data_IF_809688722285
#
_entry.id   IF_809688722285
#
_cell.length_a   1.000
_cell.length_b   1.000
_cell.length_c   1.000
_cell.angle_alpha   90.00
_cell.angle_beta   90.00
_cell.angle_gamma   90.00
#
_symmetry.space_group_name_H-M   'P 1'
#
loop_
_entity.id
_entity.type
_entity.pdbx_description
1 polymer ?
#
# COMPACT_ATOMS: atom_id res chain seq x y z
N UNK A 1 -20.23 -21.10 9.13
CA UNK A 1 -19.35 -20.60 10.21
C UNK A 1 -18.13 -20.38 8.58
N UNK A 2 -18.06 -19.13 8.12
CA UNK A 2 -16.82 -18.80 7.16
C UNK A 2 -15.97 -19.22 7.91
N UNK A 3 -14.49 -19.93 7.14
CA UNK A 3 -13.51 -20.99 7.50
C UNK A 3 -12.18 -19.50 7.10
N UNK A 4 -11.82 -18.58 8.23
CA UNK A 4 -11.20 -17.68 8.49
C UNK A 4 -9.78 -18.13 7.33
N UNK A 5 -9.29 -17.46 6.19
CA UNK A 5 -9.10 -18.09 5.08
C UNK A 5 -7.52 -18.26 4.62
N UNK A 6 -6.88 -15.86 4.85
CA UNK A 6 -5.94 -15.99 4.26
C UNK A 6 -5.70 -14.62 5.67
N UNK A 7 -4.20 -14.08 5.58
CA UNK A 7 -3.52 -12.63 6.07
C UNK A 7 -2.73 -12.74 4.45
N UNK A 8 -3.20 -11.15 4.59
CA UNK A 8 -2.18 -10.43 3.37
C UNK A 8 -1.55 -9.76 3.40
N UNK A 9 -0.47 -10.02 3.09
CA UNK A 9 1.05 -8.99 3.11
C UNK A 9 1.38 -8.85 1.82
N UNK A 10 1.28 -7.29 1.60
CA UNK A 10 1.86 -6.97 0.37
C UNK A 10 2.67 -6.31 0.84
N UNK A 11 4.36 -6.73 0.79
CA UNK A 11 5.43 -5.75 1.28
C UNK A 11 6.45 -6.18 -0.06
N UNK A 12 7.20 -4.92 0.28
CA UNK A 12 8.56 -4.17 -0.69
C UNK A 12 9.53 -5.52 -0.80
N UNK A 13 9.74 -6.38 -1.87
CA UNK A 13 10.74 -7.32 -2.39
C UNK A 13 10.89 -7.64 -3.73
N UNK A 14 10.96 -6.88 -4.39
CA UNK A 14 11.10 -6.56 -6.30
C UNK A 14 10.32 -5.64 -6.85
N UNK A 15 11.06 -4.60 -7.57
CA UNK A 15 9.90 -4.19 -8.68
C UNK A 15 9.68 -2.52 -8.26
N UNK A 16 10.09 -1.63 -8.68
CA UNK A 16 9.05 -0.10 -8.52
C UNK A 16 8.16 0.30 -9.76
N UNK A 17 7.69 -1.47 -10.11
CA UNK A 17 6.35 -1.68 -10.77
C UNK A 17 5.07 -2.63 -9.95
N UNK A 18 5.26 -3.33 -9.12
CA UNK A 18 4.90 -4.04 -8.10
C UNK A 18 4.48 -3.15 -6.80
N UNK A 19 5.18 -2.53 -6.15
CA UNK A 19 4.93 -1.75 -5.03
C UNK A 19 3.70 -0.18 -4.30
N UNK A 20 3.55 -0.10 -5.81
CA UNK A 20 2.78 1.24 -5.98
C UNK A 20 1.25 -0.17 -6.26
N UNK A 21 1.53 -0.65 -7.14
CA UNK A 21 0.39 -1.64 -7.44
C UNK A 21 -0.13 -3.10 -6.32
N UNK A 22 0.76 -3.36 -5.51
CA UNK A 22 0.77 -4.12 -4.52
C UNK A 22 -0.21 -3.37 -3.04
N UNK A 23 0.22 -2.11 -2.86
CA UNK A 23 -0.57 -1.75 -1.56
C UNK A 23 -2.10 -1.09 -2.46
N UNK A 24 -1.84 -0.79 -3.17
CA UNK A 24 -3.42 -0.62 -4.22
C UNK A 24 -4.08 -1.99 -4.17
N UNK A 25 -3.74 -3.05 -4.31
CA UNK A 25 -3.97 -4.59 -5.03
C UNK A 25 -4.83 -4.65 -3.54
N UNK A 26 -3.62 -4.95 -2.25
CA UNK A 26 -4.31 -5.14 -0.81
C UNK A 26 -5.76 -4.38 -0.96
N UNK A 27 -5.86 -3.12 -0.72
CA UNK A 27 -6.82 -2.35 -0.29
C UNK A 27 -8.05 -2.93 -1.18
N UNK A 28 -7.84 -3.07 -2.75
CA UNK A 28 -8.76 -3.25 -3.85
C UNK A 28 -9.52 -4.42 -3.54
N UNK A 29 -8.26 -5.72 -3.04
CA UNK A 29 -8.81 -6.99 -3.00
C UNK A 29 -10.12 -7.36 -1.83
N UNK A 30 -9.56 -6.66 -0.71
CA UNK A 30 -10.25 -6.37 0.50
C UNK A 30 -11.80 -5.94 0.45
N UNK A 31 -11.68 -4.78 -0.46
CA UNK A 31 -12.90 -3.95 -0.64
C UNK A 31 -13.75 -5.38 -1.42
N UNK A 32 -13.44 -5.77 -2.56
CA UNK A 32 -14.17 -6.75 -3.01
C UNK A 32 -14.40 -7.93 -2.15
N UNK A 33 -13.44 -8.47 -1.63
CA UNK A 33 -13.96 -9.32 -1.04
C UNK A 33 -13.13 -9.43 0.91
N UNK A 34 -14.74 -8.47 1.48
CA UNK A 34 -13.82 -8.49 2.71
C UNK A 34 -14.33 -9.27 3.67
N UNK A 35 -15.18 -9.98 3.62
CA UNK A 35 -15.09 -11.46 4.51
C UNK A 35 -13.90 -12.90 4.17
N UNK A 36 -13.61 -12.69 3.35
CA UNK A 36 -12.32 -13.51 2.91
C UNK A 36 -10.61 -13.18 3.77
N UNK A 37 -10.51 -12.01 4.36
CA UNK A 37 -8.87 -12.10 4.73
C UNK A 37 -9.37 -11.82 6.18
N UNK A 38 -8.12 -12.14 6.79
CA UNK A 38 -8.77 -12.30 8.51
C UNK A 38 -8.02 -10.43 8.75
N UNK A 39 -7.07 -10.12 7.70
CA UNK A 39 -6.09 -9.22 8.63
C UNK A 39 -5.30 -8.51 6.99
N UNK A 40 -5.59 -7.30 6.76
CA UNK A 40 -4.54 -6.63 5.50
C UNK A 40 -3.53 -5.87 5.95
N UNK A 41 -2.14 -5.90 5.34
CA UNK A 41 -1.25 -4.79 5.52
C UNK A 41 -0.85 -4.61 4.41
N UNK A 42 -1.36 -2.69 4.15
CA UNK A 42 -1.21 -2.41 3.14
C UNK A 42 0.19 -0.98 3.38
N UNK A 43 1.20 -1.70 2.25
CA UNK A 43 2.57 -0.96 1.90
C UNK A 43 2.59 -0.16 1.45
N UNK A 44 3.30 1.56 1.86
CA UNK A 44 3.28 2.50 0.41
C UNK A 44 1.91 2.48 -0.81
N UNK A 45 1.01 2.20 0.27
CA UNK A 45 -0.65 2.14 -0.60
C UNK A 45 -1.04 3.51 -1.48
N UNK A 46 -1.28 3.17 -2.66
CA UNK A 46 -1.27 4.00 -3.82
C UNK A 46 -2.55 3.94 -4.58
N UNK A 47 -3.81 3.76 -3.43
CA UNK A 47 -5.04 4.11 -3.25
C UNK A 47 -5.49 4.95 -3.02
N UNK A 48 -5.67 6.24 -3.59
CA UNK A 48 -6.59 7.70 -3.57
C UNK A 48 -7.69 7.12 -2.12
N UNK A 49 -7.33 8.00 -1.09
CA UNK A 49 -8.84 7.77 -0.57
C UNK A 49 -10.01 8.00 -0.39
N UNK A 50 -10.07 9.30 -1.56
CA UNK A 50 -11.25 9.80 -1.91
C UNK A 50 -11.76 8.78 -3.35
N UNK A 51 -11.44 7.80 -3.81
CA UNK A 51 -11.78 6.63 -4.31
C UNK A 51 -12.53 5.35 -3.78
N UNK A 52 -12.37 5.58 -2.59
CA UNK A 52 -13.07 4.48 -1.29
C UNK A 52 -14.10 5.35 -1.26
N UNK A 53 -15.43 5.16 -1.67
CA UNK A 53 -16.91 5.11 -0.94
C UNK A 53 -17.12 4.99 0.39
N UNK A 54 -18.17 5.86 1.22
CA UNK A 54 -18.71 5.16 2.43
C UNK A 54 -19.01 3.52 2.42
N UNK A 55 -19.95 3.25 1.50
CA UNK A 55 -20.12 1.28 1.08
C UNK A 55 -18.86 0.65 1.20
N UNK A 56 -17.70 1.29 0.86
CA UNK A 56 -16.49 0.61 0.45
C UNK A 56 -15.92 0.51 2.05
N UNK A 57 -15.69 1.71 2.72
CA UNK A 57 -14.95 2.14 3.97
C UNK A 57 -15.85 0.77 4.79
N UNK A 58 -17.06 1.15 4.56
CA UNK A 58 -17.82 -0.08 5.80
C UNK A 58 -16.98 -1.09 5.83
N UNK A 59 -17.36 -1.94 4.15
CA UNK A 59 -16.50 -3.19 4.29
C UNK A 59 -15.17 -3.15 4.98
N UNK A 60 -14.40 -2.53 4.65
CA UNK A 60 -12.87 -2.28 5.24
C UNK A 60 -12.94 -1.70 6.84
N UNK A 61 -14.10 -1.71 7.49
CA UNK A 61 -14.47 -1.78 8.89
C UNK A 61 -14.06 -2.93 9.99
N UNK A 62 -14.72 -3.90 8.93
CA UNK A 62 -14.69 -5.33 9.56
C UNK A 62 -13.67 -6.16 9.37
N UNK A 63 -12.28 -5.51 8.77
CA UNK A 63 -11.38 -5.99 8.34
C UNK A 63 -9.98 -5.44 9.57
N UNK A 64 -9.39 -5.87 10.13
CA UNK A 64 -7.94 -5.56 10.83
C UNK A 64 -6.91 -5.30 10.04
N UNK A 65 -6.50 -4.38 10.41
CA UNK A 65 -5.91 -3.14 8.76
C UNK A 65 -4.68 -2.76 9.61
N UNK A 66 -3.37 -3.03 9.05
CA UNK A 66 -2.15 -2.25 9.46
C UNK A 66 -1.70 -1.49 8.23
N UNK A 67 -1.21 -0.51 8.28
CA UNK A 67 -0.79 0.53 7.20
C UNK A 67 0.67 0.98 7.71
N UNK A 68 1.79 0.68 6.64
CA UNK A 68 3.04 0.79 6.97
C UNK A 68 3.25 2.16 5.41
N UNK A 69 3.83 3.11 6.01
CA UNK A 69 4.10 4.02 4.88
C UNK A 69 5.82 4.75 5.54
N UNK A 70 6.47 5.24 4.53
CA UNK A 70 7.58 6.41 4.40
C UNK A 70 7.33 7.72 4.31
N UNK A 71 7.56 8.66 4.72
CA UNK A 71 7.33 9.93 4.58
C UNK A 71 7.62 10.30 3.22
N UNK A 72 9.17 9.78 3.28
CA UNK A 72 10.01 11.00 2.48
C UNK A 72 9.72 10.21 0.92
N UNK A 73 8.76 8.68 0.56
CA UNK A 73 8.04 8.41 -0.39
C UNK A 73 7.62 9.72 -1.56
N UNK A 74 8.36 9.89 -2.35
CA UNK A 74 8.40 10.57 -3.72
C UNK A 74 7.34 10.13 -4.92
N UNK A 75 6.91 8.75 -4.71
CA UNK A 75 6.50 8.14 -5.52
C UNK A 75 5.08 8.10 -4.92
N UNK A 76 4.63 7.40 -4.05
CA UNK A 76 3.48 7.33 -3.13
C UNK A 76 3.14 8.44 -1.87
N UNK A 77 2.58 9.51 -2.07
CA UNK A 77 2.79 10.41 -1.12
C UNK A 77 1.76 10.26 0.36
N UNK A 78 2.44 9.91 1.33
CA UNK A 78 1.07 9.79 2.70
C UNK A 78 -0.26 10.06 2.29
N UNK A 79 -0.20 11.37 1.68
CA UNK A 79 -1.10 12.01 2.01
C UNK A 79 -1.23 12.46 0.21
N UNK A 80 -2.16 12.04 -0.07
CA UNK A 80 -3.58 11.84 0.70
C UNK A 80 -4.02 10.49 0.14
N UNK A 81 -3.08 9.17 0.52
CA UNK A 81 -3.17 7.79 0.34
C UNK A 81 -4.07 7.13 1.50
N UNK A 82 -2.18 6.66 2.25
CA UNK A 82 -2.72 5.66 3.35
C UNK A 82 -3.32 6.41 4.21
N UNK A 83 -2.62 7.28 4.44
CA UNK A 83 -3.07 9.24 5.70
C UNK A 83 -4.83 9.04 5.67
N UNK A 84 -5.22 9.80 4.57
CA UNK A 84 -6.31 10.08 4.77
C UNK A 84 -7.37 8.62 4.84
N UNK A 85 -6.85 7.65 4.69
CA UNK A 85 -7.31 6.45 4.32
C UNK A 85 -7.69 6.05 5.79
N UNK A 86 -6.39 6.09 7.06
CA UNK A 86 -6.55 5.70 8.27
C UNK A 86 -6.99 6.93 8.65
N UNK A 87 -7.35 7.98 8.71
CA UNK A 87 -7.70 9.36 9.22
C UNK A 87 -9.34 8.86 9.51
N UNK A 88 -9.90 8.25 8.18
CA UNK A 88 -11.38 8.31 7.47
C UNK A 88 -11.86 6.76 8.27
N UNK A 89 -10.93 5.34 8.38
CA UNK A 89 -10.90 4.57 8.88
C UNK A 89 -11.07 4.63 10.68
N UNK A 90 -10.47 6.10 10.67
CA UNK A 90 -10.45 5.89 12.85
C UNK A 90 -11.82 6.82 12.99
N UNK A 91 -11.84 7.87 11.84
CA UNK A 91 -13.11 9.06 11.94
C UNK A 91 -14.73 7.78 12.21
N UNK A 92 -14.28 7.09 11.37
CA UNK A 92 -15.62 5.90 10.90
C UNK A 92 -15.64 4.95 12.35
N UNK A 93 -14.53 4.95 13.65
CA UNK A 93 -15.00 4.13 14.82
C UNK A 93 -14.13 2.72 14.86
N UNK A 94 -13.23 2.65 13.78
CA UNK A 94 -12.29 1.30 13.21
C UNK A 94 -12.05 0.75 14.45
N UNK A 95 -11.80 -0.35 15.28
CA UNK A 95 -11.87 -1.12 16.34
C UNK A 95 -10.28 -1.47 16.22
N UNK A 96 -9.73 -1.73 15.06
CA UNK A 96 -8.29 -2.77 15.11
C UNK A 96 -7.80 -2.05 13.68
N UNK A 97 -7.38 -1.19 13.72
CA UNK A 97 -6.58 -0.15 12.87
C UNK A 97 -5.34 0.25 13.46
N UNK A 98 -3.91 0.27 13.09
CA UNK A 98 -2.67 0.75 13.07
C UNK A 98 -2.28 1.18 12.32
N UNK A 99 -1.15 2.01 12.56
CA UNK A 99 -0.63 3.06 11.51
C UNK A 99 0.92 2.74 11.76
N UNK A 100 1.80 2.57 10.74
CA UNK A 100 3.98 2.74 11.24
C UNK A 100 4.15 3.47 9.99
N UNK A 101 4.84 4.26 10.60
CA UNK A 101 5.64 5.37 9.59
C UNK A 101 6.88 5.36 9.73
N UNK A 102 7.63 5.84 8.65
CA UNK A 102 9.36 5.84 8.27
C UNK A 102 9.38 6.99 8.02
N UNK A 103 10.25 8.23 8.87
CA UNK A 103 10.80 9.03 8.52
C UNK A 103 11.70 8.99 7.28
N UNK A 104 12.02 8.10 6.89
CA UNK A 104 13.37 8.47 6.37
C UNK A 104 13.50 6.87 5.82
N UNK A 105 13.23 5.99 4.70
CA UNK A 105 13.89 4.80 4.00
C UNK A 105 14.99 5.46 2.69
N UNK A 106 15.95 4.92 3.14
CA UNK A 106 16.81 4.77 2.26
C UNK A 106 17.78 3.86 1.47
N UNK A 107 17.23 3.57 -0.03
CA UNK A 107 17.97 2.30 -0.73
C UNK A 107 19.66 2.60 -0.41
N UNK A 108 19.81 1.42 0.19
CA UNK A 108 21.27 1.55 0.31
C UNK A 108 21.83 -0.32 -0.71
N UNK A 109 21.24 -0.88 -1.67
CA UNK A 109 21.61 -1.34 -2.60
C UNK A 109 21.71 -0.79 -3.69
N UNK A 110 21.40 0.20 -4.01
CA UNK A 110 22.07 1.11 -5.14
C UNK A 110 21.71 0.39 -6.69
N UNK A 111 20.49 -0.60 -6.18
CA UNK A 111 19.41 -0.60 -7.32
C UNK A 111 18.20 0.18 -7.65
N UNK A 112 17.72 0.82 -6.76
CA UNK A 112 16.52 2.15 -7.54
C UNK A 112 17.24 2.96 -8.18
N UNK A 113 17.93 3.26 -9.13
CA UNK A 113 18.17 4.16 -9.74
C UNK A 113 16.89 5.06 -9.75
N UNK A 114 17.05 6.06 -9.11
CA UNK A 114 16.45 7.87 -9.84
C UNK A 114 16.09 7.29 -11.17
N UNK A 115 14.82 7.07 -11.67
CA UNK A 115 14.46 7.17 -12.53
C UNK A 115 14.05 8.88 -13.00
N UNK A 116 15.29 8.96 -13.52
CA UNK A 116 15.43 10.65 -14.52
C UNK A 116 14.84 10.23 -15.55
N UNK A 117 13.50 10.78 -16.03
CA UNK A 117 12.82 10.60 -17.15
C UNK A 117 13.81 11.19 -18.25
N UNK A 118 14.82 10.92 -18.57
CA UNK A 118 15.34 10.94 -20.12
C UNK A 118 14.61 10.69 -21.36
N UNK A 119 13.86 11.62 -22.01
CA UNK A 119 13.33 11.21 -23.60
C UNK A 119 13.80 9.86 -24.20
N UNK A 120 12.69 9.11 -24.08
CA UNK A 120 13.21 7.63 -24.87
C UNK A 120 13.84 7.79 -25.97
N UNK A 121 15.03 7.32 -26.14
CA UNK A 121 16.28 6.68 -26.40
C UNK A 121 17.29 6.01 -25.62
N UNK A 122 17.15 4.69 -25.86
CA UNK A 122 18.51 3.73 -25.48
C UNK A 122 18.28 3.13 -23.96
N UNK A 123 16.72 2.46 -23.35
CA UNK A 123 17.35 2.34 -21.73
C UNK A 123 18.00 0.70 -22.36
N UNK A 124 19.24 0.67 -21.99
CA UNK A 124 20.00 -0.56 -21.66
C UNK A 124 19.11 -1.04 -20.48
N UNK A 125 18.76 -2.05 -20.24
CA UNK A 125 17.79 -2.82 -19.55
C UNK A 125 19.47 -3.53 -18.53
N UNK A 126 20.64 -2.56 -17.67
CA UNK A 126 21.53 -3.45 -16.94
C UNK A 126 20.65 -4.53 -16.27
N UNK A 127 20.47 -6.12 -16.26
CA UNK A 127 20.47 -6.95 -15.56
C UNK A 127 20.85 -6.93 -14.03
N UNK A 128 20.15 -6.47 -13.03
CA UNK A 128 21.28 -6.81 -11.32
C UNK A 128 21.04 -8.84 -11.32
N UNK A 129 22.29 -8.96 -10.89
CA UNK A 129 22.49 -10.17 -10.61
C UNK A 129 22.99 -10.38 -9.23
N UNK A 130 22.03 -10.85 -8.32
CA UNK A 130 22.51 -11.39 -6.75
C UNK A 130 24.04 -11.92 -7.04
#
# INVERSE_FOLDING_TARGET
MSEITKITITSLDDLSRLSVNGGYMTVNLAIENPDYYAAIFPICQAYQSEWIDDDDLEKLLNIPIWFVHALNDEVVQFQPTAGDLYDRLVEAGHENVELTIFDNVIDTSGCISQVKIEPFRNLKLSHCHL
#
